data_IF_914670642636
#
_entry.id   IF_914670642636
#
_cell.length_a   1.000
_cell.length_b   1.000
_cell.length_c   1.000
_cell.angle_alpha   90.00
_cell.angle_beta   90.00
_cell.angle_gamma   90.00
#
_symmetry.space_group_name_H-M   'P 1'
#
loop_
_entity.id
_entity.type
_entity.pdbx_description
1 polymer ?
#
# COMPACT_ATOMS: atom_id res chain seq x y z
N UNK A 1 7.63 -70.17 19.67
CA UNK A 1 7.06 -69.51 20.58
C UNK A 1 7.79 -68.12 20.09
N UNK A 2 6.89 -66.80 19.36
CA UNK A 2 7.06 -65.88 18.30
C UNK A 2 5.96 -64.75 19.71
N UNK A 3 6.62 -63.93 20.43
CA UNK A 3 6.03 -62.73 20.50
C UNK A 3 7.30 -61.63 20.95
N UNK A 4 6.88 -61.10 19.62
CA UNK A 4 7.73 -59.33 20.02
C UNK A 4 6.93 -58.26 19.52
N UNK A 5 6.25 -57.30 20.56
CA UNK A 5 5.71 -55.99 20.77
C UNK A 5 4.84 -55.89 19.39
N UNK A 6 3.81 -55.63 18.72
CA UNK A 6 2.95 -54.85 18.19
C UNK A 6 2.89 -53.38 19.27
N UNK A 7 4.06 -52.40 19.59
CA UNK A 7 3.82 -51.17 19.77
C UNK A 7 3.85 -49.97 18.99
N UNK A 8 2.59 -49.65 17.80
CA UNK A 8 2.98 -48.21 17.50
C UNK A 8 3.65 -47.29 17.56
N UNK A 9 4.31 -46.84 17.12
CA UNK A 9 4.58 -45.25 17.37
C UNK A 9 3.23 -44.54 17.42
N UNK A 10 2.57 -43.97 18.33
CA UNK A 10 2.01 -43.28 18.13
C UNK A 10 2.49 -41.89 17.81
N UNK A 11 2.19 -41.13 16.82
CA UNK A 11 2.72 -40.02 15.88
C UNK A 11 1.95 -39.28 16.81
N UNK A 12 2.60 -38.54 17.75
CA UNK A 12 2.00 -37.24 18.02
C UNK A 12 2.08 -35.88 16.96
N UNK A 13 1.22 -35.58 16.60
CA UNK A 13 0.96 -34.74 15.58
C UNK A 13 0.90 -33.82 16.72
N UNK A 14 2.15 -33.33 17.13
CA UNK A 14 2.40 -31.79 17.51
C UNK A 14 1.97 -30.83 16.64
N UNK A 15 0.65 -30.30 17.18
CA UNK A 15 -0.18 -29.36 16.37
C UNK A 15 0.67 -28.04 16.48
N UNK A 16 1.31 -27.83 15.22
CA UNK A 16 2.08 -26.43 14.62
C UNK A 16 1.10 -25.95 14.68
N UNK A 17 0.34 -25.13 15.50
CA UNK A 17 -0.88 -24.10 15.19
C UNK A 17 0.10 -23.12 14.00
N UNK A 18 -0.47 -22.85 12.81
CA UNK A 18 0.03 -22.82 11.67
C UNK A 18 0.56 -21.24 12.05
N UNK A 19 1.79 -20.47 12.64
CA UNK A 19 2.15 -18.94 12.89
C UNK A 19 0.61 -18.55 11.70
N UNK A 20 0.93 -18.33 10.18
CA UNK A 20 -0.32 -17.74 9.70
C UNK A 20 -1.66 -17.72 10.53
N UNK A 21 -1.81 -18.74 11.20
CA UNK A 21 -3.37 -18.94 12.17
C UNK A 21 -3.60 -18.12 13.01
N UNK A 22 -2.61 -18.04 14.01
CA UNK A 22 -2.45 -17.20 15.17
C UNK A 22 -2.04 -15.39 14.71
N UNK A 23 -1.87 -15.16 13.53
CA UNK A 23 -1.50 -13.69 13.18
C UNK A 23 -3.16 -13.81 12.38
N UNK A 24 -3.81 -14.28 11.61
CA UNK A 24 -4.92 -14.01 10.98
C UNK A 24 -5.76 -13.64 12.04
N UNK A 25 -5.95 -14.86 13.33
CA UNK A 25 -6.39 -15.03 14.48
C UNK A 25 -6.06 -13.62 15.51
N UNK A 26 -4.96 -12.76 15.70
CA UNK A 26 -4.65 -11.70 15.83
C UNK A 26 -5.81 -10.17 14.91
N UNK A 27 -5.45 -10.12 14.10
CA UNK A 27 -5.54 -9.61 12.76
C UNK A 27 -7.30 -9.39 12.88
N UNK A 28 -8.13 -10.27 13.09
CA UNK A 28 -9.17 -10.12 13.30
C UNK A 28 -9.50 -9.50 14.76
N UNK A 29 -8.74 -10.54 15.74
CA UNK A 29 -9.44 -10.02 16.73
C UNK A 29 -9.21 -8.34 16.61
N UNK A 30 -7.81 -7.73 16.53
CA UNK A 30 -7.79 -6.34 16.62
C UNK A 30 -9.02 -5.90 15.60
N UNK A 31 -9.51 -5.93 14.50
CA UNK A 31 -10.77 -5.68 13.68
C UNK A 31 -11.85 -5.93 14.27
N UNK A 32 -12.40 -6.84 15.39
CA UNK A 32 -13.10 -7.01 15.50
C UNK A 32 -13.34 -6.38 17.09
N UNK A 33 -12.09 -6.14 17.91
CA UNK A 33 -12.29 -5.03 18.85
C UNK A 33 -12.62 -3.80 18.51
N UNK A 34 -11.57 -3.05 17.31
CA UNK A 34 -11.90 -1.99 16.33
C UNK A 34 -13.32 -1.91 16.00
N UNK A 35 -14.06 -2.65 15.36
CA UNK A 35 -15.72 -2.64 15.07
C UNK A 35 -16.31 -2.32 16.61
N UNK A 36 -15.86 -2.74 17.33
CA UNK A 36 -17.00 -3.07 18.70
C UNK A 36 -16.61 -1.07 19.41
N UNK A 37 -15.48 -0.71 19.36
CA UNK A 37 -14.98 1.04 19.97
C UNK A 37 -15.49 1.71 18.63
N UNK A 38 -15.55 0.92 17.42
CA UNK A 38 -15.65 2.22 16.17
C UNK A 38 -17.29 2.13 16.01
N UNK A 39 -18.09 1.98 16.84
CA UNK A 39 -19.76 1.42 16.04
C UNK A 39 -20.17 3.07 15.86
N UNK A 40 -19.74 3.92 17.31
CA UNK A 40 -20.66 5.38 17.11
C UNK A 40 -19.69 6.22 16.00
N UNK A 41 -17.83 5.31 15.99
CA UNK A 41 -17.40 6.62 14.58
C UNK A 41 -18.00 6.56 13.19
N UNK A 42 -18.16 4.39 13.07
CA UNK A 42 -18.89 4.71 12.03
C UNK A 42 -20.61 4.90 11.34
N UNK A 43 -21.26 4.96 12.24
CA UNK A 43 -22.44 5.66 12.41
C UNK A 43 -22.37 6.88 11.89
N UNK A 44 -21.50 7.56 12.67
CA UNK A 44 -21.09 9.00 12.55
C UNK A 44 -20.33 9.41 10.91
N UNK A 45 -19.88 8.68 10.25
CA UNK A 45 -19.39 8.97 9.47
C UNK A 45 -20.41 8.62 8.17
N UNK A 46 -21.15 7.28 8.43
CA UNK A 46 -22.54 7.46 7.89
C UNK A 46 -23.60 8.39 7.86
N UNK A 47 -23.77 8.88 8.51
CA UNK A 47 -24.86 10.05 9.09
C UNK A 47 -24.16 11.48 8.11
N UNK A 48 -23.25 11.54 8.20
CA UNK A 48 -22.05 12.73 7.23
C UNK A 48 -22.32 13.64 7.83
N UNK A 49 -22.15 14.15 8.98
CA UNK A 49 -22.32 15.02 10.23
C UNK A 49 -21.04 15.03 10.70
N UNK A 50 -20.31 16.19 9.74
CA UNK A 50 -18.78 16.47 10.13
C UNK A 50 -18.95 17.25 11.32
N UNK A 51 -19.82 18.17 12.11
CA UNK A 51 -19.55 18.44 13.01
C UNK A 51 -19.76 17.82 14.09
N UNK A 52 -20.53 16.59 14.33
CA UNK A 52 -20.84 15.57 15.46
C UNK A 52 -19.02 14.45 14.80
N UNK A 53 -18.65 14.45 13.93
CA UNK A 53 -17.64 13.75 13.48
C UNK A 53 -16.30 14.14 14.26
N UNK A 54 -16.29 15.91 14.07
CA UNK A 54 -15.36 16.74 14.63
C UNK A 54 -15.16 16.82 16.85
N UNK A 55 -16.63 16.63 16.65
CA UNK A 55 -16.93 16.67 18.46
C UNK A 55 -16.43 15.64 19.16
N UNK A 56 -16.90 14.29 18.57
CA UNK A 56 -16.59 13.25 18.75
C UNK A 56 -14.90 12.68 19.59
N UNK A 57 -14.15 13.69 18.79
CA UNK A 57 -12.75 13.73 18.30
C UNK A 57 -11.89 14.78 19.98
N UNK A 58 -12.48 15.19 20.18
CA UNK A 58 -11.89 16.34 21.49
C UNK A 58 -12.05 15.70 22.73
N UNK A 59 -12.40 14.47 22.88
CA UNK A 59 -12.75 13.27 24.57
C UNK A 59 -11.27 12.36 24.02
N UNK A 60 -10.83 12.16 23.27
CA UNK A 60 -9.49 11.46 22.72
C UNK A 60 -8.92 11.46 21.42
N UNK A 61 -8.41 12.01 21.14
CA UNK A 61 -7.80 12.22 19.70
C UNK A 61 -6.85 10.92 18.88
N UNK A 62 -6.15 10.02 19.66
CA UNK A 62 -5.28 9.29 19.81
C UNK A 62 -6.33 7.66 19.12
N UNK A 63 -7.51 7.68 19.70
CA UNK A 63 -8.46 6.86 19.07
C UNK A 63 -8.99 7.10 17.75
N UNK A 64 -8.93 7.90 17.52
CA UNK A 64 -8.84 8.77 15.94
C UNK A 64 -7.99 7.80 14.83
N UNK A 65 -6.80 8.59 15.45
CA UNK A 65 -5.41 7.88 14.46
C UNK A 65 -5.35 6.56 14.64
N UNK A 66 -5.51 5.36 15.26
CA UNK A 66 -5.74 4.40 15.12
C UNK A 66 -6.87 3.59 14.66
N UNK A 67 -7.93 4.06 14.81
CA UNK A 67 -9.27 3.84 13.88
C UNK A 67 -8.62 4.01 12.24
N UNK A 68 -8.30 5.11 11.48
CA UNK A 68 -8.36 5.84 10.95
C UNK A 68 -6.88 4.82 9.57
N UNK A 69 -5.88 4.73 11.18
CA UNK A 69 -4.63 3.34 10.40
C UNK A 69 -5.59 2.05 10.12
N UNK A 70 -6.22 1.86 10.92
CA UNK A 70 -6.95 0.66 10.58
C UNK A 70 -8.01 0.57 9.50
N UNK A 71 -8.86 1.65 9.24
CA UNK A 71 -9.36 1.92 8.02
C UNK A 71 -8.53 2.09 6.87
N UNK A 72 -7.06 2.27 6.73
CA UNK A 72 -5.93 2.42 5.40
C UNK A 72 -6.06 1.29 5.76
N UNK A 73 -5.43 -0.06 6.27
CA UNK A 73 -5.17 -1.40 6.65
C UNK A 73 -5.80 -1.97 5.78
N UNK A 74 -7.32 -1.89 5.97
CA UNK A 74 -8.50 -2.97 5.21
C UNK A 74 -8.77 -2.28 3.92
N UNK A 75 -8.44 -0.89 3.83
CA UNK A 75 -8.51 -0.34 2.17
C UNK A 75 -7.12 -0.47 1.54
N UNK A 76 -5.74 -0.91 2.21
CA UNK A 76 -4.87 -1.56 1.23
C UNK A 76 -5.05 -2.85 0.90
N UNK A 77 -5.58 -3.57 1.41
CA UNK A 77 -5.73 -4.90 1.74
C UNK A 77 -6.70 -5.71 0.51
N UNK A 78 -7.72 -4.92 1.07
CA UNK A 78 -9.32 -5.18 -0.14
C UNK A 78 -9.28 -4.49 -1.41
N UNK A 79 -8.86 -2.90 -0.90
CA UNK A 79 -9.55 -1.66 -1.72
C UNK A 79 -11.26 -1.70 -1.72
N UNK A 80 -11.73 -2.37 -1.08
CA UNK A 80 -13.36 -1.83 -0.68
C UNK A 80 -13.61 -0.96 -0.80
N UNK A 81 -12.92 -0.29 -0.15
CA UNK A 81 -13.07 1.51 0.68
C UNK A 81 -12.66 2.10 -0.76
N UNK A 82 -13.05 3.42 -1.08
CA UNK A 82 -12.19 4.51 -2.62
C UNK A 82 -11.72 5.40 -1.60
N UNK A 83 -9.89 5.12 -1.69
CA UNK A 83 -9.05 5.61 -0.93
C UNK A 83 -9.75 6.92 -0.66
N UNK A 84 -10.32 8.28 -1.78
CA UNK A 84 -10.67 9.82 -1.49
C UNK A 84 -11.20 9.72 -0.04
N UNK A 85 -12.23 8.76 -0.08
CA UNK A 85 -13.15 9.12 1.10
C UNK A 85 -11.92 8.85 2.18
N UNK A 86 -11.34 8.07 2.54
CA UNK A 86 -10.26 7.32 3.57
C UNK A 86 -9.43 9.03 3.75
N UNK A 87 -9.14 9.55 2.75
CA UNK A 87 -7.88 11.08 2.74
C UNK A 87 -8.79 12.11 3.09
N UNK A 88 -10.06 12.05 2.82
CA UNK A 88 -10.95 13.19 3.18
C UNK A 88 -11.43 12.80 4.52
N UNK A 89 -11.36 12.09 4.99
CA UNK A 89 -11.81 11.60 6.48
C UNK A 89 -10.87 12.07 7.48
N UNK A 90 -9.60 11.53 7.02
CA UNK A 90 -8.27 12.52 7.62
C UNK A 90 -8.34 13.72 7.38
N UNK A 91 -8.70 14.38 6.06
CA UNK A 91 -7.92 15.78 5.89
C UNK A 91 -9.48 16.33 7.03
N UNK A 92 -10.97 16.20 7.12
CA UNK A 92 -11.97 16.50 8.10
C UNK A 92 -11.47 16.75 9.63
N UNK A 93 -10.71 15.47 9.81
CA UNK A 93 -10.33 15.27 11.27
C UNK A 93 -9.33 15.73 11.58
N UNK A 94 -7.96 15.53 11.20
CA UNK A 94 -6.92 16.46 11.51
C UNK A 94 -6.52 17.55 10.79
N UNK A 95 -7.42 18.10 9.61
CA UNK A 95 -6.82 19.04 8.95
C UNK A 95 -6.48 18.80 7.66
N UNK A 96 -6.37 19.68 6.99
CA UNK A 96 -5.50 19.72 5.52
C UNK A 96 -4.14 18.45 5.28
N UNK A 97 -2.71 19.45 6.57
CA UNK A 97 -1.54 19.16 6.17
C UNK A 97 -1.41 17.55 7.17
N UNK A 98 -1.54 17.91 8.43
CA UNK A 98 -1.90 16.52 9.15
C UNK A 98 -2.61 15.06 8.51
N UNK A 99 -3.80 15.20 8.19
CA UNK A 99 -5.16 14.31 7.51
C UNK A 99 -3.85 13.65 5.97
N UNK A 100 -3.76 15.06 5.19
CA UNK A 100 -2.67 13.89 4.33
C UNK A 100 -1.15 13.48 4.71
N UNK A 101 -0.80 14.15 5.81
CA UNK A 101 0.35 13.35 6.13
C UNK A 101 0.41 12.01 6.94
N UNK A 102 -1.05 12.08 7.43
CA UNK A 102 -1.37 10.57 8.59
C UNK A 102 -2.33 9.74 7.21
N UNK A 103 -2.65 10.18 6.15
CA UNK A 103 -3.25 8.75 5.36
C UNK A 103 -2.00 8.58 4.67
N UNK A 104 -1.32 9.07 4.25
CA UNK A 104 0.09 8.89 3.62
C UNK A 104 0.77 8.07 4.09
N UNK A 105 1.66 8.52 5.72
CA UNK A 105 2.03 7.46 5.86
C UNK A 105 1.06 5.65 6.55
N UNK A 106 0.21 6.04 7.12
CA UNK A 106 -0.91 5.09 7.55
C UNK A 106 -1.00 3.95 5.95
N UNK A 107 -0.61 4.80 5.01
CA UNK A 107 -1.09 3.72 3.68
C UNK A 107 0.82 3.21 3.20
N UNK A 108 1.58 3.88 3.75
CA UNK A 108 2.84 3.39 3.58
C UNK A 108 3.43 2.15 4.35
N UNK A 109 2.71 2.11 5.69
CA UNK A 109 2.63 1.45 6.82
C UNK A 109 1.90 -0.25 5.78
N UNK A 110 0.29 0.29 5.80
CA UNK A 110 -0.06 -0.68 5.31
C UNK A 110 -0.08 -1.40 4.13
N UNK A 111 0.53 -0.90 3.23
CA UNK A 111 1.15 -1.54 1.84
C UNK A 111 2.16 -2.38 2.17
N UNK A 112 3.12 -2.17 3.48
CA UNK A 112 4.05 -2.65 3.71
C UNK A 112 4.07 -3.82 4.31
N UNK A 113 2.49 -3.87 5.09
CA UNK A 113 2.17 -5.25 6.18
C UNK A 113 1.30 -6.30 4.85
N UNK A 114 0.95 -6.06 3.90
CA UNK A 114 0.23 -6.51 3.07
C UNK A 114 1.03 -7.30 2.02
N UNK A 115 2.16 -6.45 2.06
CA UNK A 115 3.53 -7.03 1.04
C UNK A 115 4.08 -8.38 2.00
N UNK A 116 4.45 -7.78 2.98
CA UNK A 116 5.06 -9.03 3.80
C UNK A 116 4.02 -10.05 4.31
N UNK A 117 3.00 -9.91 4.23
CA UNK A 117 1.90 -10.78 4.70
C UNK A 117 1.71 -11.89 3.35
N UNK A 118 1.50 -11.17 2.32
CA UNK A 118 1.46 -11.81 1.33
C UNK A 118 2.59 -13.00 0.73
N UNK A 119 4.04 -12.20 1.16
CA UNK A 119 4.65 -12.63 0.56
C UNK A 119 5.02 -14.06 1.66
N UNK A 120 5.17 -13.94 2.49
CA UNK A 120 5.60 -14.86 3.59
C UNK A 120 4.01 -15.76 3.98
N UNK A 121 2.89 -15.59 4.65
CA UNK A 121 1.91 -16.15 4.97
C UNK A 121 0.94 -16.83 3.85
N UNK A 122 0.88 -15.95 2.71
CA UNK A 122 -0.72 -15.99 1.42
C UNK A 122 -0.12 -16.45 0.47
N UNK A 123 1.38 -16.30 -0.19
CA UNK A 123 1.94 -16.71 -1.17
C UNK A 123 1.83 -18.15 -1.97
N UNK A 124 1.60 -18.87 -1.36
CA UNK A 124 0.94 -20.38 -2.19
C UNK A 124 -0.89 -20.25 -2.42
N UNK A 125 -1.22 -19.60 -1.23
CA UNK A 125 -2.76 -19.49 -1.66
C UNK A 125 -3.21 -18.75 -3.15
N UNK A 126 -2.76 -17.70 -3.65
CA UNK A 126 -2.30 -16.41 -3.96
C UNK A 126 -2.02 -16.62 -5.23
N UNK A 127 -0.64 -17.63 -5.54
CA UNK A 127 0.11 -17.97 -6.25
C UNK A 127 -0.41 -18.01 -7.80
N UNK A 128 -1.50 -19.36 -7.65
CA UNK A 128 -2.32 -19.57 -8.99
C UNK A 128 -3.64 -18.31 -9.19
N UNK A 129 -3.55 -17.51 -8.42
CA UNK A 129 -4.91 -16.86 -8.88
C UNK A 129 -4.27 -15.68 -10.22
N UNK A 130 -3.28 -15.54 -10.14
CA UNK A 130 -2.35 -14.29 -10.92
C UNK A 130 -1.71 -15.15 -11.85
N UNK A 131 -1.49 -15.01 -13.38
CA UNK A 131 -0.30 -15.23 -14.39
C UNK A 131 1.09 -14.83 -14.14
N UNK A 132 1.66 -16.35 -14.43
CA UNK A 132 3.19 -16.12 -14.38
C UNK A 132 4.27 -14.80 -14.80
N UNK A 133 3.52 -14.28 -16.34
CA UNK A 133 3.75 -13.02 -16.59
C UNK A 133 3.50 -11.77 -16.12
N UNK A 134 2.53 -11.66 -15.23
CA UNK A 134 2.46 -10.65 -14.76
C UNK A 134 3.14 -10.55 -13.61
N UNK A 135 3.57 -11.62 -12.67
CA UNK A 135 4.87 -11.23 -11.71
C UNK A 135 5.77 -11.14 -12.02
N UNK A 136 6.08 -11.82 -13.09
CA UNK A 136 7.54 -11.76 -13.91
C UNK A 136 7.76 -10.21 -14.33
N UNK A 137 6.54 -9.32 -15.04
CA UNK A 137 6.70 -7.93 -14.89
C UNK A 137 7.41 -7.14 -13.69
N UNK A 138 6.74 -7.50 -12.78
CA UNK A 138 6.87 -6.93 -11.76
C UNK A 138 8.34 -6.83 -10.98
N UNK A 139 8.72 -8.14 -11.37
CA UNK A 139 10.30 -8.44 -10.64
C UNK A 139 10.71 -7.60 -11.60
N UNK A 140 10.98 -7.74 -13.09
CA UNK A 140 12.01 -7.45 -14.15
C UNK A 140 11.96 -5.36 -13.91
N UNK A 141 10.82 -4.76 -13.73
CA UNK A 141 11.13 -3.41 -13.78
C UNK A 141 10.45 -2.68 -12.26
N UNK A 142 10.75 -3.90 -11.21
CA UNK A 142 11.31 -3.42 -9.84
C UNK A 142 10.58 -1.88 -9.39
N UNK A 143 11.04 -0.88 -9.03
CA UNK A 143 10.52 0.36 -8.42
C UNK A 143 9.74 0.60 -9.81
N UNK A 144 10.06 0.68 -10.58
CA UNK A 144 9.09 1.54 -11.89
C UNK A 144 7.72 1.13 -11.73
N UNK A 145 7.97 -0.70 -12.17
CA UNK A 145 6.42 -0.97 -11.83
C UNK A 145 5.83 -0.96 -10.79
N UNK A 146 6.09 -0.54 -9.40
CA UNK A 146 5.24 0.12 -8.14
C UNK A 146 5.11 1.46 -8.04
N UNK A 147 6.54 2.23 -9.09
CA UNK A 147 5.96 3.40 -8.55
C UNK A 147 4.83 4.06 -9.87
N UNK A 148 5.26 3.67 -11.35
CA UNK A 148 4.11 3.64 -11.91
C UNK A 148 2.47 3.29 -11.92
N UNK A 149 2.70 2.33 -11.04
CA UNK A 149 1.34 1.73 -10.83
C UNK A 149 0.76 2.14 -9.25
N UNK A 150 1.30 3.09 -8.81
CA UNK A 150 0.32 3.77 -7.63
C UNK A 150 0.24 4.93 -8.43
N UNK A 151 0.92 5.67 -9.29
CA UNK A 151 0.79 7.21 -10.09
C UNK A 151 -0.94 6.79 -10.53
N UNK A 152 -1.09 5.58 -11.24
CA UNK A 152 -2.09 5.97 -11.78
C UNK A 152 -3.26 5.32 -11.07
N UNK A 153 -4.78 6.42 -11.35
CA UNK A 153 -5.75 6.00 -10.44
C UNK A 153 -6.59 5.11 -10.45
N UNK A 154 -6.22 3.65 -11.39
CA UNK A 154 -7.45 3.12 -12.23
C UNK A 154 -6.77 1.50 -11.23
N UNK A 155 -5.23 1.39 -11.01
CA UNK A 155 -4.98 0.39 -9.68
C UNK A 155 -5.06 -0.13 -8.60
N UNK A 156 -5.81 -0.59 -8.44
CA UNK A 156 -6.39 -0.98 -7.11
C UNK A 156 -4.85 -1.09 -5.91
N UNK A 157 -5.15 -0.39 -4.80
CA UNK A 157 -3.57 -0.48 -3.79
C UNK A 157 -3.12 -1.94 -3.37
N UNK A 158 -4.53 -2.79 -3.10
CA UNK A 158 -4.66 -3.98 -2.88
C UNK A 158 -3.80 -4.73 -3.87
N UNK A 159 -4.32 -4.49 -5.26
CA UNK A 159 -3.73 -5.69 -6.33
C UNK A 159 -2.33 -5.14 -6.34
N UNK A 160 -1.62 -4.15 -6.17
CA UNK A 160 0.01 -3.87 -6.32
C UNK A 160 0.39 -4.49 -5.10
N UNK A 161 -0.33 -4.17 -4.11
CA UNK A 161 0.53 -4.61 -2.98
C UNK A 161 0.72 -6.40 -2.67
N UNK A 162 -0.31 -6.77 -3.20
CA UNK A 162 -0.78 -8.75 -3.82
C UNK A 162 0.51 -9.33 -4.86
N UNK A 163 0.30 -8.42 -6.01
CA UNK A 163 1.48 -8.73 -6.97
C UNK A 163 2.79 -8.32 -6.61
N UNK A 164 3.13 -7.21 -6.04
CA UNK A 164 4.91 -7.55 -5.53
C UNK A 164 5.37 -8.46 -4.42
N UNK A 165 4.26 -8.63 -3.37
CA UNK A 165 4.45 -9.64 -2.33
C UNK A 165 4.25 -10.81 -3.12
N UNK A 166 4.04 -11.48 -4.23
CA UNK A 166 4.00 -12.60 -4.87
C UNK A 166 5.29 -12.47 -5.83
N UNK A 167 5.65 -11.35 -6.05
CA UNK A 167 6.73 -11.80 -7.19
C UNK A 167 8.13 -11.53 -6.17
N UNK A 168 9.32 -11.53 -6.79
CA UNK A 168 10.68 -11.38 -6.29
C UNK A 168 11.36 -10.04 -5.78
N UNK A 169 10.28 -9.24 -5.78
CA UNK A 169 10.79 -7.62 -6.24
C UNK A 169 11.34 -7.34 -4.96
N UNK A 170 11.97 -6.54 -5.04
CA UNK A 170 13.15 -6.52 -3.38
C UNK A 170 12.21 -5.45 -2.69
N UNK A 171 12.06 -5.75 -1.57
CA UNK A 171 11.43 -4.84 -0.49
C UNK A 171 12.00 -3.49 -1.03
N UNK A 172 13.19 -2.80 -0.97
CA UNK A 172 13.62 -1.33 -1.01
C UNK A 172 12.59 -0.92 -2.04
N UNK A 173 12.55 -2.09 -3.31
CA UNK A 173 11.99 -1.19 -4.61
C UNK A 173 10.63 -0.85 -4.26
N UNK A 174 10.00 -1.89 -3.51
CA UNK A 174 8.41 -1.75 -2.86
C UNK A 174 7.92 -0.44 -2.20
N UNK A 175 9.58 -0.17 -1.32
CA UNK A 175 8.73 0.40 -0.34
C UNK A 175 9.45 1.80 -1.16
N UNK A 176 10.23 2.39 -1.81
CA UNK A 176 10.22 3.71 -2.26
C UNK A 176 9.09 3.78 -3.36
N UNK A 177 9.24 2.61 -4.21
CA UNK A 177 7.97 3.09 -5.00
C UNK A 177 6.22 3.22 -4.71
N UNK A 178 6.11 2.55 -3.29
CA UNK A 178 5.19 2.88 -2.57
C UNK A 178 5.40 3.81 -2.08
N UNK A 179 6.08 4.60 -1.66
CA UNK A 179 6.43 5.95 -0.53
C UNK A 179 6.48 7.24 -1.87
N UNK A 180 7.30 6.96 -2.63
CA UNK A 180 6.55 8.30 -3.64
C UNK A 180 5.77 8.38 -4.15
N UNK A 181 5.14 6.81 -4.94
CA UNK A 181 4.21 7.19 -5.35
C UNK A 181 3.09 7.37 -5.12
N UNK A 182 2.81 6.96 -4.14
CA UNK A 182 1.83 7.33 -2.95
C UNK A 182 1.79 8.92 -2.77
N UNK A 183 2.76 9.17 -1.94
CA UNK A 183 3.03 10.47 -2.22
C UNK A 183 2.62 11.50 -3.00
N UNK A 184 2.73 11.34 -3.91
CA UNK A 184 2.52 12.43 -5.46
C UNK A 184 1.14 12.06 -6.14
N UNK A 185 0.54 10.93 -6.30
CA UNK A 185 -1.00 10.61 -6.22
C UNK A 185 -1.94 11.10 -4.71
N UNK A 186 -1.66 11.44 -3.31
CA UNK A 186 -2.14 11.53 -2.57
C UNK A 186 -1.99 12.99 -2.23
N UNK A 187 -0.96 13.69 -3.09
CA UNK A 187 -0.80 15.06 -3.21
C UNK A 187 -2.39 15.71 -3.94
N UNK A 188 -2.49 15.14 -5.28
CA UNK A 188 -3.57 15.24 -6.24
C UNK A 188 -4.53 15.10 -5.75
N UNK A 189 -4.81 13.64 -4.76
CA UNK A 189 -6.24 13.18 -4.29
C UNK A 189 -6.66 14.08 -3.12
N UNK A 190 -5.58 14.66 -2.46
CA UNK A 190 -6.11 15.54 -1.31
C UNK A 190 -6.62 17.09 -1.08
N UNK A 191 -5.82 17.13 -2.78
CA UNK A 191 -6.73 18.51 -3.48
C UNK A 191 -8.42 19.01 -3.37
N UNK A 192 -8.61 17.89 -4.00
CA UNK A 192 -10.13 17.71 -3.90
C UNK A 192 -10.88 17.73 -2.62
N UNK A 193 -10.68 16.91 -1.44
CA UNK A 193 -11.16 17.71 -0.21
C UNK A 193 -10.77 19.01 0.41
N UNK A 194 -9.64 18.62 0.40
CA UNK A 194 -8.72 20.38 0.66
C UNK A 194 -9.47 21.60 0.20
N UNK A 195 -9.96 21.97 -1.16
CA UNK A 195 -10.48 23.00 -1.92
C UNK A 195 -12.16 22.64 -1.32
N UNK A 196 -12.95 21.28 -1.21
CA UNK A 196 -14.31 21.43 -0.43
C UNK A 196 -14.39 21.71 0.72
N UNK A 197 -13.27 21.34 1.90
CA UNK A 197 -13.88 21.82 2.95
C UNK A 197 -12.89 22.98 3.57
N UNK A 198 -12.53 23.57 2.61
CA UNK A 198 -11.75 24.92 2.56
C UNK A 198 -12.52 25.95 2.04
N UNK A 199 -12.82 27.12 3.62
CA UNK A 199 -13.93 28.18 3.33
C UNK A 199 -12.47 29.56 3.81
N UNK A 200 -11.11 29.19 3.94
CA UNK A 200 -10.00 29.39 4.09
C UNK A 200 -8.57 29.39 3.49
N UNK A 201 -8.62 28.80 2.50
CA UNK A 201 -7.41 28.99 1.58
C UNK A 201 -7.99 29.93 0.20
N UNK A 202 -6.60 30.74 0.40
CA UNK A 202 -6.77 31.84 -0.98
C UNK A 202 -6.17 30.66 -1.77
N UNK A 203 -6.76 31.32 -2.86
CA UNK A 203 -6.66 30.22 -4.88
C UNK A 203 -5.35 30.41 -4.52
N UNK A 204 -4.51 30.93 -4.20
CA UNK A 204 -3.13 30.99 -4.37
C UNK A 204 -2.14 29.86 -3.69
N UNK A 205 -2.71 29.50 -2.66
CA UNK A 205 -1.99 28.33 -1.36
C UNK A 205 -2.40 26.91 -2.30
N UNK A 206 -3.57 27.05 -2.81
CA UNK A 206 -3.89 25.74 -3.32
C UNK A 206 -3.27 25.36 -4.80
N UNK A 207 -3.39 26.97 -5.43
CA UNK A 207 -2.28 27.29 -6.85
C UNK A 207 -0.51 26.76 -6.91
N UNK A 208 0.25 27.01 -5.65
CA UNK A 208 1.26 26.73 -5.24
C UNK A 208 1.55 24.97 -4.76
N UNK A 209 0.80 24.49 -4.21
CA UNK A 209 0.78 22.71 -4.12
C UNK A 209 0.57 22.20 -5.23
N UNK A 210 -0.45 22.96 -6.36
CA UNK A 210 -0.89 22.25 -7.77
C UNK A 210 1.17 22.27 -8.23
N UNK A 211 1.27 23.95 -8.27
CA UNK A 211 2.49 23.84 -8.88
C UNK A 211 3.59 23.03 -8.18
N UNK A 212 3.67 22.77 -7.11
CA UNK A 212 4.61 22.29 -6.65
C UNK A 212 4.65 20.22 -7.11
N UNK A 213 3.53 19.80 -6.93
CA UNK A 213 2.97 18.75 -7.42
C UNK A 213 3.36 18.15 -8.67
N UNK A 214 3.68 19.32 -9.77
CA UNK A 214 3.60 19.03 -10.95
C UNK A 214 5.13 19.51 -11.21
N UNK A 215 5.53 20.11 -10.54
CA UNK A 215 7.38 20.09 -10.81
C UNK A 215 7.66 19.18 -10.25
N UNK A 216 7.55 18.34 -9.15
CA UNK A 216 7.76 17.18 -8.69
C UNK A 216 7.86 15.96 -9.97
N UNK A 217 6.53 15.71 -10.34
CA UNK A 217 6.05 14.91 -11.39
C UNK A 217 6.62 15.05 -12.73
N UNK A 218 6.81 16.24 -13.39
CA UNK A 218 8.20 16.13 -14.54
C UNK A 218 9.73 16.04 -13.92
N UNK A 219 9.87 16.20 -12.78
CA UNK A 219 11.26 16.14 -12.57
C UNK A 219 11.51 14.45 -12.59
N UNK A 220 10.83 14.39 -11.89
CA UNK A 220 10.32 12.38 -11.41
C UNK A 220 10.42 12.49 -12.79
N UNK A 221 10.03 12.75 -14.01
CA UNK A 221 9.29 12.19 -15.39
C UNK A 221 10.45 12.24 -15.83
N UNK A 222 11.70 13.22 -15.89
CA UNK A 222 13.07 13.98 -16.90
C UNK A 222 14.19 12.67 -16.44
N UNK A 223 13.78 12.67 -15.05
CA UNK A 223 14.80 11.27 -14.10
C UNK A 223 15.18 10.20 -14.83
N UNK A 224 13.36 9.51 -14.71
CA UNK A 224 13.39 8.28 -15.41
C UNK A 224 13.29 7.95 -16.81
N UNK A 225 13.08 9.37 -17.64
CA UNK A 225 13.34 9.51 -19.01
C UNK A 225 14.92 9.08 -19.40
N UNK A 226 15.63 9.97 -18.52
CA UNK A 226 17.40 9.85 -19.04
C UNK A 226 18.04 8.57 -18.81
N UNK A 227 17.19 8.07 -17.36
CA UNK A 227 17.37 6.61 -17.02
C UNK A 227 17.50 5.84 -17.75
N UNK A 228 15.98 5.60 -18.46
CA UNK A 228 15.91 4.71 -19.93
C UNK A 228 16.69 5.45 -21.20
N UNK A 229 17.07 6.35 -21.39
CA UNK A 229 17.92 6.70 -22.25
C UNK A 229 19.59 6.19 -22.13
N UNK A 230 20.20 6.08 -21.00
CA UNK A 230 21.47 5.90 -20.53
C UNK A 230 21.59 4.17 -20.89
N UNK A 231 20.37 3.35 -20.77
CA UNK A 231 20.50 2.55 -20.71
C UNK A 231 20.46 1.59 -22.68
N UNK A 232 19.85 2.47 -23.33
CA UNK A 232 19.66 2.34 -24.66
C UNK A 232 21.40 2.88 -25.32
N UNK A 233 21.81 3.89 -24.91
CA UNK A 233 23.12 4.39 -25.42
C UNK A 233 24.28 3.92 -25.18
N UNK A 234 24.54 2.68 -24.37
CA UNK A 234 25.56 1.76 -24.31
C UNK A 234 26.03 1.27 -25.10
N UNK A 235 27.43 1.53 -25.62
CA UNK A 235 27.57 0.70 -26.96
C UNK A 235 27.82 -0.66 -26.65
N UNK A 236 27.90 -1.59 -27.60
CA UNK A 236 27.99 -3.25 -27.33
C UNK A 236 29.25 -3.49 -27.15
N UNK A 237 29.96 -3.29 -26.08
CA UNK A 237 31.38 -3.64 -26.27
C UNK A 237 31.86 -4.92 -26.10
N UNK A 238 31.71 -5.69 -27.09
CA UNK A 238 31.48 -7.27 -27.00
C UNK A 238 31.55 -7.81 -28.83
N UNK A 239 31.38 -7.02 -29.39
CA UNK A 239 30.95 -7.81 -30.74
C UNK A 239 32.14 -9.01 -31.15
N UNK A 240 32.38 -9.88 -31.40
CA UNK A 240 33.88 -10.61 -31.36
C UNK A 240 34.09 -9.77 -33.54
N UNK A 241 35.44 -9.36 -33.18
CA UNK A 241 36.03 -9.02 -34.41
C UNK A 241 36.23 -9.92 -35.61
N UNK A 242 35.52 -9.51 -36.44
CA UNK A 242 35.20 -10.16 -37.57
C UNK A 242 36.45 -9.95 -38.28
N UNK A 243 37.72 -11.41 -37.85
CA UNK A 243 38.66 -11.80 -38.63
C UNK A 243 38.79 -12.16 -40.04
N UNK A 244 39.23 -10.66 -40.82
CA UNK A 244 39.22 -11.15 -42.29
C UNK A 244 40.48 -11.69 -42.68
N UNK A 245 40.53 -13.20 -43.26
CA UNK A 245 41.60 -13.63 -43.47
C UNK A 245 41.72 -12.59 -45.13
N UNK A 246 43.26 -12.47 -44.99
CA UNK A 246 43.57 -12.42 -46.29
C UNK A 246 44.90 -13.03 -46.71
#
# INVERSE_FOLDING_TARGET
MIMKNKWGKLNFTQGKINGKIILVGMVLLAIAGLLMTGQDFLRLILDGDIDKIRTAFTGNPLNAFLFMLLVMMIQNSFTVIPLILVITINITLFGVVNGFLWSWFTSVIAAVLVFIGVRFLFKDLLINRFPPRVLEDVQTKGFTYVFQARIFPFVPTSLINILAGLSTVHFRHFFLGTMFGNFLFFIVLSLIPAGILSSSFSEYELGMILFAAITVFLGLRKVYLRKKRSIINEPLEGSPSKEISK
#
